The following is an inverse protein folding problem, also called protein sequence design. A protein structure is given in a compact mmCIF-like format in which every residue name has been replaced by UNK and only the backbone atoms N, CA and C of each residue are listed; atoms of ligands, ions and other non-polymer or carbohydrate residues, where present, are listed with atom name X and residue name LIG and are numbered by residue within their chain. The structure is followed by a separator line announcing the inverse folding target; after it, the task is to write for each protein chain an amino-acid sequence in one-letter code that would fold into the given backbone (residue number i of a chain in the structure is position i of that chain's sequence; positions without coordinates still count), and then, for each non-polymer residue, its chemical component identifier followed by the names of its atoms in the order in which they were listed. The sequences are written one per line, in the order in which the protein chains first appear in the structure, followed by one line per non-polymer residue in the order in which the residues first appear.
data_IF_388734208603
#
_entry.id   IF_388734208603
#
_cell.length_a   1.000
_cell.length_b   1.000
_cell.length_c   1.000
_cell.angle_alpha   90.00
_cell.angle_beta   90.00
_cell.angle_gamma   90.00
#
_symmetry.space_group_name_H-M   'P 1'
#
loop_
_entity.id
_entity.type
_entity.pdbx_description
1 polymer ?
#
# COMPACT_ATOMS: atom_id res chain seq x y z
N UNK A 1 -46.54 -19.17 -41.85
CA UNK A 1 -45.13 -18.72 -41.44
C UNK A 1 -44.31 -18.15 -42.62
N UNK A 2 -44.31 -16.43 -41.99
CA UNK A 2 -43.67 -15.44 -43.20
C UNK A 2 -43.24 -14.75 -41.98
N UNK A 3 -42.01 -13.91 -42.93
CA UNK A 3 -40.86 -12.72 -42.05
C UNK A 3 -40.83 -11.79 -42.20
N UNK A 4 -40.14 -10.75 -41.39
CA UNK A 4 -40.35 -9.28 -41.52
C UNK A 4 -41.07 -8.38 -40.27
N UNK A 5 -40.33 -8.22 -39.31
CA UNK A 5 -39.38 -6.87 -39.28
C UNK A 5 -39.46 -5.17 -39.15
N UNK A 6 -39.45 -4.73 -38.32
CA UNK A 6 -39.39 -3.25 -38.18
C UNK A 6 -38.75 -2.64 -37.02
N UNK A 7 -37.53 -2.08 -36.80
CA UNK A 7 -37.25 -1.01 -35.68
C UNK A 7 -37.47 -0.16 -35.92
N UNK A 8 -37.84 0.45 -35.05
CA UNK A 8 -37.93 2.32 -34.97
C UNK A 8 -38.21 3.05 -33.94
N UNK A 9 -36.99 3.89 -33.77
CA UNK A 9 -36.97 4.74 -32.47
C UNK A 9 -36.48 6.30 -32.83
N UNK A 10 -37.49 7.09 -31.82
CA UNK A 10 -36.62 8.13 -31.38
C UNK A 10 -37.17 8.55 -29.64
N UNK A 11 -36.16 8.73 -28.57
CA UNK A 11 -34.99 9.48 -28.45
C UNK A 11 -35.76 11.15 -28.04
N UNK A 12 -35.51 11.64 -27.02
CA UNK A 12 -34.84 12.49 -26.15
C UNK A 12 -35.05 12.62 -24.28
N UNK A 13 -33.97 12.66 -23.76
CA UNK A 13 -32.81 13.49 -23.74
C UNK A 13 -33.08 14.90 -22.97
N UNK A 14 -32.96 14.99 -21.30
CA UNK A 14 -33.16 15.75 -20.33
C UNK A 14 -31.86 15.10 -19.10
N UNK A 15 -30.94 15.72 -18.71
CA UNK A 15 -30.19 16.86 -18.30
C UNK A 15 -30.57 17.82 -17.45
N UNK A 16 -30.26 17.70 -16.43
CA UNK A 16 -29.80 18.85 -15.38
C UNK A 16 -30.50 19.41 -14.34
N UNK A 17 -29.43 20.06 -12.91
CA UNK A 17 -29.71 20.59 -12.34
C UNK A 17 -30.55 20.14 -10.99
N UNK A 18 -29.81 19.81 -9.74
CA UNK A 18 -29.43 20.39 -8.66
C UNK A 18 -30.18 21.42 -8.16
N UNK A 19 -30.26 20.76 -6.44
CA UNK A 19 -30.81 22.24 -5.84
C UNK A 19 -30.03 21.80 -3.86
N UNK A 20 -29.28 22.77 -3.37
CA UNK A 20 -28.56 22.13 -2.21
C UNK A 20 -29.26 22.85 -1.05
N UNK A 21 -29.36 22.31 -0.56
CA UNK A 21 -29.91 22.95 1.01
C UNK A 21 -28.50 22.85 2.23
N UNK A 22 -28.25 23.82 2.50
CA UNK A 22 -27.24 23.70 3.53
C UNK A 22 -27.95 23.32 5.12
N UNK A 23 -27.10 22.01 5.80
CA UNK A 23 -26.93 22.67 7.26
C UNK A 23 -25.54 23.36 7.75
N UNK A 24 -25.47 24.19 8.81
CA UNK A 24 -24.34 24.74 9.11
C UNK A 24 -24.30 24.82 10.93
N UNK A 25 -23.10 23.86 11.36
CA UNK A 25 -22.74 23.82 12.62
C UNK A 25 -23.69 23.04 13.31
N UNK A 26 -23.44 22.37 14.09
CA UNK A 26 -21.43 22.28 14.95
C UNK A 26 -21.61 20.87 15.46
N UNK A 27 -19.94 20.67 15.41
CA UNK A 27 -19.22 19.89 16.28
C UNK A 27 -20.16 18.32 16.96
N UNK A 28 -20.25 17.03 16.33
CA UNK A 28 -18.85 16.13 16.84
C UNK A 28 -18.23 15.80 15.99
N UNK A 29 -16.55 15.79 16.39
CA UNK A 29 -15.54 15.14 15.42
C UNK A 29 -15.60 13.70 16.12
N UNK A 30 -16.60 13.07 15.53
CA UNK A 30 -16.42 11.58 15.40
C UNK A 30 -16.58 10.74 13.85
N UNK A 31 -15.45 10.49 13.57
CA UNK A 31 -15.13 10.27 12.13
C UNK A 31 -15.82 8.16 12.38
N UNK A 32 -17.03 8.18 11.68
CA UNK A 32 -17.70 6.87 11.62
C UNK A 32 -16.71 6.01 10.96
N UNK A 33 -16.21 5.07 11.26
CA UNK A 33 -15.48 3.98 10.42
C UNK A 33 -16.46 3.78 9.62
N UNK A 34 -16.38 3.80 8.83
CA UNK A 34 -16.99 3.05 7.48
C UNK A 34 -16.87 1.65 7.48
N UNK A 35 -16.38 0.66 6.45
CA UNK A 35 -15.90 -0.39 6.12
C UNK A 35 -15.85 0.02 4.96
N UNK A 36 -14.98 1.28 4.26
CA UNK A 36 -14.45 1.74 2.94
C UNK A 36 -13.05 1.13 2.93
N UNK A 37 -12.55 1.15 1.60
CA UNK A 37 -11.57 0.97 0.79
C UNK A 37 -9.83 1.52 2.22
N UNK A 38 -8.88 1.01 2.71
CA UNK A 38 -8.02 1.23 2.61
C UNK A 38 -7.04 1.97 1.90
N UNK A 39 -6.78 3.12 1.88
CA UNK A 39 -6.11 4.31 1.26
C UNK A 39 -5.03 4.83 2.43
N UNK A 40 -4.11 5.75 1.65
CA UNK A 40 -3.07 6.56 2.14
C UNK A 40 -3.89 7.88 3.16
N UNK A 41 -3.99 8.11 4.31
CA UNK A 41 -4.85 9.18 5.28
C UNK A 41 -5.09 10.21 4.44
N UNK A 42 -6.10 10.69 4.26
CA UNK A 42 -6.09 12.67 3.83
C UNK A 42 -5.82 12.89 2.91
N UNK A 43 -5.36 12.91 1.50
CA UNK A 43 -5.67 13.40 0.49
C UNK A 43 -4.64 14.27 0.08
N UNK A 44 -2.92 14.02 0.66
CA UNK A 44 -2.01 14.94 0.45
C UNK A 44 -0.51 13.72 0.03
N UNK A 45 -1.05 12.77 0.58
CA UNK A 45 0.38 12.13 0.41
C UNK A 45 0.82 11.48 -0.65
N UNK A 46 0.50 12.08 -1.86
CA UNK A 46 0.54 12.30 -3.23
C UNK A 46 0.09 10.97 -4.29
N UNK A 47 0.32 10.46 -5.12
CA UNK A 47 -0.42 10.22 -6.51
C UNK A 47 -0.03 9.48 -7.53
N UNK A 48 1.29 8.92 -6.24
CA UNK A 48 2.30 7.50 -7.06
C UNK A 48 2.95 7.30 -7.97
N UNK A 49 3.39 8.76 -8.61
CA UNK A 49 4.11 9.13 -9.80
C UNK A 49 5.24 9.55 -9.46
N UNK A 50 6.70 9.22 -10.29
CA UNK A 50 7.96 9.89 -9.68
C UNK A 50 8.07 11.18 -8.94
N UNK A 51 7.02 12.43 -9.77
CA UNK A 51 7.42 13.17 -8.87
C UNK A 51 6.34 13.40 -7.93
N UNK A 52 5.45 12.80 -7.88
CA UNK A 52 4.72 13.00 -6.49
C UNK A 52 4.41 11.69 -5.99
N UNK A 53 5.34 11.20 -5.33
CA UNK A 53 5.24 9.68 -4.76
C UNK A 53 4.31 9.66 -3.27
N UNK A 54 3.62 8.57 -2.94
CA UNK A 54 3.15 8.19 -2.00
C UNK A 54 4.10 8.57 -0.85
N UNK A 55 4.00 9.74 0.43
CA UNK A 55 4.80 9.96 1.12
C UNK A 55 4.67 8.73 2.74
N UNK A 56 5.41 7.80 2.77
CA UNK A 56 5.41 7.62 4.11
C UNK A 56 6.05 8.40 5.12
N UNK A 57 5.62 8.64 6.36
CA UNK A 57 6.06 9.40 7.62
C UNK A 57 5.71 8.80 9.03
N UNK A 58 5.61 7.53 8.79
CA UNK A 58 5.55 6.86 10.27
C UNK A 58 5.31 5.00 9.63
N UNK A 59 5.12 4.68 11.11
CA UNK A 59 4.34 2.75 10.97
C UNK A 59 3.27 2.63 10.32
N UNK A 60 2.25 3.36 10.55
CA UNK A 60 1.12 3.11 10.37
C UNK A 60 1.19 3.49 8.97
N UNK A 61 1.59 4.26 7.94
CA UNK A 61 1.77 4.30 6.31
C UNK A 61 2.33 3.13 5.65
N UNK A 62 3.19 2.66 7.00
CA UNK A 62 4.21 1.06 6.10
C UNK A 62 3.02 0.07 6.17
N UNK A 63 2.18 0.13 7.43
CA UNK A 63 1.10 -1.28 7.65
C UNK A 63 0.04 -1.01 6.53
N UNK A 64 -0.41 0.77 6.25
CA UNK A 64 -1.46 0.75 5.00
C UNK A 64 -0.85 0.16 3.46
N UNK A 65 0.18 0.45 3.56
CA UNK A 65 1.29 -0.12 2.48
C UNK A 65 0.99 -1.51 1.98
N UNK A 66 0.97 -2.10 3.53
CA UNK A 66 1.02 -3.93 3.36
C UNK A 66 -0.01 -4.08 2.71
N UNK A 67 -1.08 -3.26 3.68
CA UNK A 67 -2.73 -3.79 3.52
C UNK A 67 -2.76 -3.10 1.48
N UNK A 68 -2.83 -2.13 1.65
CA UNK A 68 -2.78 -2.07 -0.11
C UNK A 68 -2.54 -2.92 -1.24
N UNK A 69 -1.16 -3.55 -0.66
CA UNK A 69 -0.71 -4.54 -1.85
C UNK A 69 -1.48 -5.66 -1.35
N UNK A 70 -1.55 -6.31 -0.39
CA UNK A 70 -2.39 -7.25 -0.20
C UNK A 70 -3.64 -7.35 -0.39
N UNK A 71 -4.47 -6.46 -0.39
CA UNK A 71 -5.55 -6.36 -0.89
C UNK A 71 -6.13 -5.92 -2.62
N UNK A 72 -5.19 -5.58 -3.06
CA UNK A 72 -4.61 -5.46 -4.89
C UNK A 72 -6.21 -5.12 -5.69
N UNK A 73 -6.97 -4.23 -5.34
CA UNK A 73 -8.15 -3.94 -5.81
C UNK A 73 -8.05 -3.12 -6.67
N UNK A 74 -6.93 -2.41 -7.02
CA UNK A 74 -7.10 -1.33 -7.97
C UNK A 74 -5.49 -1.35 -8.38
N UNK A 75 -5.12 -1.12 -9.26
CA UNK A 75 -4.12 -0.66 -10.03
C UNK A 75 -3.35 0.60 -9.78
N UNK A 76 -4.00 0.98 -8.98
CA UNK A 76 -3.35 2.58 -8.58
C UNK A 76 -2.01 3.07 -7.51
N UNK A 77 -2.00 1.38 -6.82
CA UNK A 77 -0.96 0.90 -6.10
C UNK A 77 0.32 0.03 -6.57
N UNK A 78 0.07 -0.99 -7.79
CA UNK A 78 0.59 -1.79 -8.14
C UNK A 78 1.75 -0.83 -9.75
N UNK A 79 2.90 -1.24 -8.99
CA UNK A 79 4.02 -0.42 -9.59
C UNK A 79 4.37 1.69 -9.20
N UNK A 80 3.61 1.77 -8.30
CA UNK A 80 3.65 2.95 -7.74
C UNK A 80 4.59 3.54 -7.27
N UNK A 81 5.25 4.53 -6.87
CA UNK A 81 5.98 5.78 -6.43
C UNK A 81 6.08 5.82 -5.14
N UNK A 82 6.92 5.16 -3.81
CA UNK A 82 6.48 5.49 -2.40
C UNK A 82 7.81 6.03 -2.11
N UNK A 83 7.56 6.57 -1.22
CA UNK A 83 8.86 7.59 -0.82
C UNK A 83 8.69 7.90 0.77
N UNK A 84 9.99 7.67 2.07
CA UNK A 84 9.53 7.82 2.87
C UNK A 84 10.08 9.12 3.64
N UNK A 85 9.54 10.20 4.67
CA UNK A 85 9.88 11.78 4.37
C UNK A 85 10.52 11.88 5.91
N UNK A 86 10.78 10.77 6.87
CA UNK A 86 11.38 10.24 7.79
C UNK A 86 13.15 9.74 7.96
N UNK A 87 13.67 9.97 8.83
CA UNK A 87 14.97 9.61 8.55
C UNK A 87 14.95 8.26 9.55
N UNK A 88 13.78 8.09 10.33
CA UNK A 88 13.63 7.20 11.23
C UNK A 88 12.27 6.47 11.35
N UNK A 89 12.11 4.91 11.24
CA UNK A 89 10.59 4.71 11.58
C UNK A 89 10.91 3.62 13.09
N UNK A 90 10.18 3.99 14.01
CA UNK A 90 10.23 2.89 15.05
C UNK A 90 9.01 2.38 14.86
N UNK A 91 8.89 0.74 14.69
CA UNK A 91 7.90 -0.24 15.22
C UNK A 91 7.41 -0.31 16.54
N UNK A 92 6.21 0.03 16.68
CA UNK A 92 4.88 0.44 17.50
C UNK A 92 3.90 -0.52 18.00
N UNK A 93 4.49 -2.03 18.31
CA UNK A 93 3.96 -3.66 18.13
C UNK A 93 3.57 -3.57 19.71
N UNK A 94 2.84 -2.59 20.18
CA UNK A 94 1.80 -2.22 21.13
C UNK A 94 0.45 -3.65 21.32
N UNK A 95 1.42 -4.67 21.73
CA UNK A 95 0.77 -6.13 21.71
C UNK A 95 1.27 -6.99 21.44
N UNK A 96 2.59 -7.17 20.83
CA UNK A 96 3.19 -8.25 20.25
C UNK A 96 2.53 -8.67 18.73
N UNK A 97 1.82 -7.79 17.89
CA UNK A 97 1.55 -8.02 16.64
C UNK A 97 2.70 -7.60 16.09
N UNK A 98 2.76 -8.72 15.01
CA UNK A 98 3.60 -9.16 14.02
C UNK A 98 3.46 -8.26 12.48
N UNK A 99 4.35 -7.59 11.60
CA UNK A 99 3.88 -6.95 10.76
C UNK A 99 4.02 -7.84 9.66
N UNK A 100 2.99 -7.28 8.36
CA UNK A 100 2.42 -8.10 7.64
C UNK A 100 3.66 -8.00 6.00
N UNK A 101 4.19 -8.67 6.31
CA UNK A 101 5.09 -8.40 4.98
C UNK A 101 4.43 -7.55 3.61
N UNK A 102 5.48 -6.70 2.51
CA UNK A 102 5.05 -5.65 1.71
C UNK A 102 4.93 -6.95 0.35
N UNK A 103 3.76 -7.37 0.37
CA UNK A 103 3.93 -8.01 -1.23
C UNK A 103 4.02 -9.82 -0.58
N UNK A 104 3.84 -10.53 -1.57
CA UNK A 104 3.32 -12.49 -1.13
C UNK A 104 3.84 -12.37 -2.90
N UNK A 105 3.86 -13.78 -2.79
CA UNK A 105 3.97 -14.88 -4.34
C UNK A 105 3.05 -14.07 -5.24
N UNK A 106 1.80 -14.46 -4.66
CA UNK A 106 0.39 -13.91 -5.63
C UNK A 106 0.06 -12.66 -5.66
N UNK A 107 0.75 -12.09 -4.92
CA UNK A 107 0.93 -10.08 -5.40
C UNK A 107 2.15 -9.91 -4.88
N UNK A 108 3.04 -9.66 -5.53
CA UNK A 108 4.33 -9.35 -5.33
C UNK A 108 4.49 -7.86 -5.25
N UNK A 109 5.03 -6.80 -4.64
CA UNK A 109 5.89 -5.55 -4.34
C UNK A 109 6.54 -5.26 -5.82
N UNK A 110 5.53 -4.25 -6.82
CA UNK A 110 6.38 -3.80 -8.00
C UNK A 110 6.49 -2.84 -8.15
N UNK A 111 6.57 -1.79 -7.35
CA UNK A 111 6.36 -0.32 -7.12
C UNK A 111 8.65 -0.20 -6.95
N UNK A 112 8.32 1.03 -7.00
CA UNK A 112 9.42 2.06 -6.42
C UNK A 112 9.26 2.70 -4.87
N UNK A 113 10.52 2.53 -4.42
CA UNK A 113 10.47 2.58 -3.15
C UNK A 113 11.98 3.60 -2.65
N UNK A 114 11.56 4.39 -2.68
CA UNK A 114 12.53 5.38 -1.97
C UNK A 114 12.42 5.71 -0.86
N UNK A 115 13.26 4.66 0.22
CA UNK A 115 13.59 4.79 1.61
C UNK A 115 14.33 5.93 2.07
N UNK A 116 14.79 7.01 1.50
CA UNK A 116 15.26 8.30 1.69
C UNK A 116 16.32 7.78 2.83
N UNK A 117 17.13 6.99 2.92
CA UNK A 117 18.01 6.76 4.21
C UNK A 117 17.37 6.38 5.25
N UNK A 118 16.15 6.14 5.17
CA UNK A 118 15.41 5.87 6.88
C UNK A 118 15.84 4.70 7.27
N UNK A 119 15.92 4.58 8.89
CA UNK A 119 16.69 3.43 9.89
C UNK A 119 15.16 3.28 10.85
N UNK A 120 14.42 1.67 10.10
CA UNK A 120 13.10 1.21 10.03
C UNK A 120 14.05 -0.05 11.59
N UNK A 121 13.54 0.60 13.03
CA UNK A 121 13.98 0.31 14.04
C UNK A 121 12.49 -1.14 15.04
N UNK A 122 13.04 -1.87 15.05
CA UNK A 122 12.23 -3.16 16.20
C UNK A 122 11.45 -4.13 14.99
N UNK A 123 11.17 -4.05 13.96
CA UNK A 123 10.46 -4.34 13.03
C UNK A 123 10.36 -6.24 13.52
N UNK A 124 9.44 -6.74 13.99
CA UNK A 124 8.89 -8.07 14.14
C UNK A 124 8.01 -8.64 12.99
N UNK A 125 8.61 -9.58 12.56
CA UNK A 125 7.47 -10.62 11.23
C UNK A 125 7.98 -11.92 11.73
N UNK A 126 6.94 -12.82 12.10
CA UNK A 126 6.49 -14.34 12.52
C UNK A 126 5.31 -14.49 11.52
N UNK A 127 5.64 -15.30 10.64
CA UNK A 127 4.64 -15.95 9.63
C UNK A 127 4.46 -17.05 9.44
N UNK A 128 3.58 -17.78 8.94
CA UNK A 128 3.25 -19.17 8.07
C UNK A 128 3.25 -18.79 6.66
N UNK A 129 4.12 -17.61 5.86
CA UNK A 129 3.89 -17.79 4.76
C UNK A 129 5.97 -18.33 4.32
N UNK A 130 5.64 -18.45 3.61
CA UNK A 130 6.91 -18.75 2.54
C UNK A 130 7.91 -18.15 2.03
N UNK A 131 7.39 -16.36 2.28
CA UNK A 131 8.24 -15.43 2.25
C UNK A 131 8.20 -14.13 2.99
N UNK A 132 9.39 -14.29 3.81
CA UNK A 132 9.27 -13.22 4.64
C UNK A 132 10.56 -12.27 5.21
N UNK A 133 10.04 -11.04 5.39
CA UNK A 133 10.63 -9.59 5.57
C UNK A 133 10.06 -8.77 5.91
N UNK A 134 10.66 -7.28 5.71
CA UNK A 134 9.89 -6.19 5.15
C UNK A 134 8.85 -6.18 4.10
N UNK A 135 9.70 -6.51 3.03
CA UNK A 135 8.73 -7.13 2.05
C UNK A 135 8.94 -8.94 1.73
N UNK A 136 7.74 -9.03 1.38
CA UNK A 136 7.68 -10.90 1.38
C UNK A 136 8.45 -11.16 0.10
N UNK A 137 7.85 -10.47 -1.19
CA UNK A 137 7.85 -11.00 -2.26
C UNK A 137 8.11 -9.46 -3.28
N UNK A 138 9.69 -9.56 -3.54
CA UNK A 138 9.53 -7.90 -4.25
C UNK A 138 9.75 -8.83 -6.38
N UNK A 139 8.88 -8.13 -6.71
CA UNK A 139 8.17 -8.54 -8.20
C UNK A 139 9.44 -8.00 -9.13
N UNK A 140 9.70 -8.20 -10.10
CA UNK A 140 10.69 -7.97 -11.60
C UNK A 140 9.81 -6.79 -11.65
N UNK A 141 11.05 -6.00 -11.90
CA UNK A 141 11.06 -4.23 -12.09
C UNK A 141 10.73 -3.65 -11.14
N UNK A 142 10.48 -4.28 -9.84
CA UNK A 142 10.46 -3.30 -8.29
C UNK A 142 11.90 -2.42 -8.38
N UNK A 143 11.98 -1.75 -7.47
CA UNK A 143 13.33 -1.07 -6.98
C UNK A 143 12.68 -0.11 -5.58
N UNK A 144 13.69 -1.17 -4.91
CA UNK A 144 13.94 -0.41 -3.70
C UNK A 144 14.85 0.01 -2.59
N UNK A 145 15.26 0.73 -2.46
CA UNK A 145 16.43 1.54 -2.30
C UNK A 145 16.43 2.83 -0.84
N UNK A 146 17.37 2.91 -0.34
CA UNK A 146 18.05 3.56 0.81
C UNK A 146 17.24 3.08 2.29
N UNK A 147 17.25 1.70 2.50
CA UNK A 147 16.32 1.32 3.77
C UNK A 147 17.26 0.32 4.47
N UNK A 148 17.32 1.34 5.66
CA UNK A 148 18.18 0.44 6.71
C UNK A 148 17.34 -0.21 7.78
N UNK A 149 17.19 -1.99 8.16
CA UNK A 149 16.71 -2.13 9.09
C UNK A 149 17.51 -2.30 10.20
N UNK A 150 17.21 -1.92 11.34
CA UNK A 150 17.82 -1.82 12.86
C UNK A 150 17.05 -3.21 13.82
N UNK A 151 17.97 -3.69 14.26
CA UNK A 151 16.88 -5.01 15.34
C UNK A 151 15.91 -5.80 14.89
N UNK A 152 16.01 -5.92 13.81
CA UNK A 152 14.57 -6.63 13.15
C UNK A 152 14.82 -7.56 13.34
N UNK A 153 13.64 -8.91 13.70
CA UNK A 153 13.41 -10.44 14.36
C UNK A 153 12.91 -10.65 12.65
N UNK A 154 13.13 -11.69 11.97
CA UNK A 154 12.34 -12.41 11.01
C UNK A 154 12.18 -13.78 11.22
N UNK A 155 10.81 -14.69 11.18
CA UNK A 155 10.76 -16.04 11.50
C UNK A 155 9.78 -15.75 10.56
N UNK A 156 10.06 -17.57 10.23
CA UNK A 156 8.76 -18.24 9.33
C UNK A 156 9.08 -19.84 9.58
N UNK A 157 7.66 -20.60 9.87
CA UNK A 157 8.30 -22.09 9.69
C UNK A 157 8.19 -22.79 8.62
N UNK A 158 8.76 -21.90 7.38
CA UNK A 158 8.85 -22.24 5.93
C UNK A 158 9.99 -21.93 5.53
N UNK A 159 9.97 -21.95 4.33
CA UNK A 159 11.23 -21.81 3.27
C UNK A 159 12.38 -20.37 3.30
N UNK A 160 11.93 -19.56 3.24
CA UNK A 160 12.89 -17.96 3.04
C UNK A 160 12.14 -16.65 3.75
N UNK A 161 13.45 -16.83 4.56
CA UNK A 161 13.29 -15.28 5.48
C UNK A 161 14.70 -14.62 5.02
N UNK A 162 14.12 -13.53 4.78
CA UNK A 162 15.21 -12.07 4.74
C UNK A 162 14.39 -10.75 5.46
N UNK A 163 16.09 -10.33 5.87
CA UNK A 163 15.42 -8.96 6.80
C UNK A 163 14.58 -8.17 5.94
N UNK A 164 15.56 -7.59 4.91
CA UNK A 164 14.70 -6.65 3.70
C UNK A 164 13.59 -7.42 2.71
N UNK A 165 14.09 -8.48 2.56
CA UNK A 165 13.22 -8.91 1.20
C UNK A 165 12.94 -10.84 1.98
N UNK A 166 12.19 -11.63 1.75
CA UNK A 166 11.50 -12.94 1.60
C UNK A 166 12.38 -13.40 0.28
N UNK A 167 12.09 -12.82 -0.37
CA UNK A 167 12.59 -13.12 -2.17
C UNK A 167 12.38 -11.97 -3.08
N UNK A 168 13.43 -12.09 -3.57
CA UNK A 168 13.62 -10.43 -4.32
C UNK A 168 13.88 -10.94 -5.99
N UNK A 169 13.14 -10.36 -7.22
CA UNK A 169 13.02 -11.00 -8.46
C UNK A 169 13.57 -9.34 -9.12
N UNK A 170 13.44 -8.19 -8.19
CA UNK A 170 13.46 -6.73 -8.73
C UNK A 170 14.88 -6.55 -8.34
N UNK A 171 15.33 -4.72 -8.46
CA UNK A 171 16.79 -3.98 -8.03
C UNK A 171 16.31 -3.67 -6.04
N UNK A 172 17.45 -4.01 -5.76
CA UNK A 172 17.97 -3.64 -4.27
C UNK A 172 18.97 -2.76 -4.11
N UNK A 173 19.33 -1.77 -3.57
CA UNK A 173 20.40 -0.96 -3.67
C UNK A 173 20.58 0.25 -2.23
N UNK A 174 21.47 0.33 -1.80
CA UNK A 174 22.38 0.99 -0.93
C UNK A 174 21.41 1.16 1.07
N UNK A 175 20.97 -0.36 0.39
CA UNK A 175 20.00 -1.00 2.09
C UNK A 175 20.93 -1.42 2.52
N UNK A 176 20.49 -1.53 4.24
CA UNK A 176 21.30 -2.85 5.14
C UNK A 176 20.06 -3.45 6.25
N UNK A 177 21.03 -4.32 6.67
CA UNK A 177 20.30 -5.21 8.11
C UNK A 177 21.39 -5.15 9.26
N UNK A 178 21.30 -5.09 10.26
CA UNK A 178 21.97 -4.79 11.38
C UNK A 178 21.25 -5.39 12.97
#
# INVERSE_FOLDING_TARGET
MTKKLLLSVPIILIIGVLLIAAVFAAGIAGSEKTAGAVNFPDGQQGNGTPENPYIISDYSDLVTLSQLIAEETDAHYAGAYYRVSVKSITVDATGGETFIPIGSETKPFTGNFDGNGVIISGLTVDSDDSYVGLFGYVGAGAVISEVGLYKAKIATNYYYAGGLAGYNAGNISSCFVH
#
